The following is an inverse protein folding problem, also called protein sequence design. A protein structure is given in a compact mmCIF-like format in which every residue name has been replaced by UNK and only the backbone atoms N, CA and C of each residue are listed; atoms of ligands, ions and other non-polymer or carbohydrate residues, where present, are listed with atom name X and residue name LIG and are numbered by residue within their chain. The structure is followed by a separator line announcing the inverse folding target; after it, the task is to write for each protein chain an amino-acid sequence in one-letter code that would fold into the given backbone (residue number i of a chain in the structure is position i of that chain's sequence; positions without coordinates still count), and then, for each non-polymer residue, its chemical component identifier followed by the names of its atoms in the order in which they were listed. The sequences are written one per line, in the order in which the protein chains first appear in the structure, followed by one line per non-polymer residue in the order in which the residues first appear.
data_IF_036705152776
#
_entry.id   IF_036705152776
#
_cell.length_a   1.000
_cell.length_b   1.000
_cell.length_c   1.000
_cell.angle_alpha   90.00
_cell.angle_beta   90.00
_cell.angle_gamma   90.00
#
_symmetry.space_group_name_H-M   'P 1'
#
loop_
_entity.id
_entity.type
_entity.pdbx_description
1 polymer ?
2 non-polymer ?
3 water ?
#
# COMPACT_ATOMS: atom_id res chain seq x y z
N UNK A 6 32.97 17.73 -24.56
CA UNK A 6 31.56 17.87 -24.94
C UNK A 6 30.83 18.84 -24.02
N UNK A 7 29.75 18.37 -23.41
CA UNK A 7 28.90 19.21 -22.59
C UNK A 7 29.62 19.75 -21.36
N UNK A 8 28.94 20.59 -20.59
CA UNK A 8 29.47 21.16 -19.36
C UNK A 8 28.45 20.97 -18.25
N UNK A 9 28.96 20.81 -17.04
CA UNK A 9 28.13 20.63 -15.86
C UNK A 9 27.81 21.98 -15.21
N UNK A 10 26.62 22.06 -14.62
CA UNK A 10 26.15 23.27 -13.96
C UNK A 10 25.57 22.89 -12.61
N UNK A 11 25.95 23.65 -11.58
CA UNK A 11 25.51 23.38 -10.22
C UNK A 11 24.13 24.00 -9.97
N UNK A 12 23.29 23.27 -9.25
CA UNK A 12 21.90 23.62 -9.05
C UNK A 12 21.52 23.43 -7.59
N UNK A 13 20.66 24.30 -7.06
CA UNK A 13 20.30 24.20 -5.64
C UNK A 13 19.81 22.80 -5.30
N UNK A 14 20.02 22.40 -4.05
CA UNK A 14 19.73 21.04 -3.64
C UNK A 14 20.80 20.05 -4.03
N UNK A 15 22.02 20.51 -4.27
CA UNK A 15 23.13 19.63 -4.64
C UNK A 15 22.81 18.83 -5.91
N UNK A 16 22.27 19.53 -6.91
CA UNK A 16 21.96 18.89 -8.18
C UNK A 16 22.92 19.40 -9.24
N UNK A 17 23.05 18.64 -10.33
CA UNK A 17 23.92 19.03 -11.43
C UNK A 17 23.24 18.71 -12.75
N UNK A 18 23.36 19.63 -13.70
CA UNK A 18 22.74 19.47 -15.02
C UNK A 18 23.82 19.64 -16.09
N UNK A 19 23.80 18.75 -17.08
CA UNK A 19 24.73 18.82 -18.21
C UNK A 19 24.05 19.54 -19.36
N UNK A 20 24.79 20.47 -19.98
CA UNK A 20 24.28 21.26 -21.09
C UNK A 20 25.33 21.28 -22.20
N UNK A 21 24.88 21.13 -23.45
CA UNK A 21 25.80 21.03 -24.57
C UNK A 21 26.61 22.30 -24.75
N UNK A 22 27.83 22.14 -25.25
CA UNK A 22 28.69 23.29 -25.50
C UNK A 22 28.15 24.16 -26.62
N UNK A 23 27.48 23.57 -27.60
CA UNK A 23 26.94 24.29 -28.74
C UNK A 23 25.45 24.00 -28.87
N UNK A 24 24.77 24.82 -29.67
CA UNK A 24 23.34 24.65 -29.91
C UNK A 24 23.14 23.64 -31.02
N UNK A 25 21.89 23.49 -31.48
CA UNK A 25 21.60 22.61 -32.60
C UNK A 25 20.92 23.37 -33.73
N UNK A 26 20.15 22.66 -34.56
CA UNK A 26 19.59 23.27 -35.77
C UNK A 26 18.77 24.51 -35.43
N UNK A 27 17.83 24.39 -34.49
CA UNK A 27 16.89 25.46 -34.16
C UNK A 27 17.36 26.30 -32.98
N UNK A 28 18.67 26.36 -32.74
CA UNK A 28 19.21 27.22 -31.70
C UNK A 28 19.01 26.73 -30.29
N UNK A 29 18.46 25.52 -30.09
CA UNK A 29 18.23 24.99 -28.76
C UNK A 29 19.43 24.19 -28.27
N UNK A 30 19.57 24.10 -26.96
CA UNK A 30 20.66 23.40 -26.31
C UNK A 30 20.14 22.11 -25.68
N UNK A 31 21.03 21.11 -25.60
CA UNK A 31 20.73 19.87 -24.91
C UNK A 31 20.92 20.02 -23.42
N UNK A 32 20.06 19.38 -22.64
CA UNK A 32 20.18 19.30 -21.20
C UNK A 32 20.03 17.85 -20.77
N UNK A 33 20.95 17.37 -19.96
CA UNK A 33 20.92 16.00 -19.45
C UNK A 33 21.34 16.02 -17.98
N UNK A 34 20.57 15.36 -17.12
CA UNK A 34 20.84 15.38 -15.69
C UNK A 34 20.33 14.11 -15.02
N UNK A 35 21.14 13.54 -14.13
CA UNK A 35 20.78 12.31 -13.44
C UNK A 35 20.23 12.66 -12.06
N UNK A 36 19.04 12.16 -11.74
CA UNK A 36 18.36 12.53 -10.51
C UNK A 36 18.06 11.25 -9.74
N UNK A 37 18.89 10.98 -8.73
CA UNK A 37 18.76 9.79 -7.89
C UNK A 37 18.60 8.52 -8.71
N UNK A 38 19.53 8.28 -9.79
CA UNK A 38 19.52 7.11 -10.68
C UNK A 38 18.30 7.13 -11.60
N UNK A 39 18.01 8.32 -12.13
CA UNK A 39 17.07 8.53 -13.22
C UNK A 39 17.67 9.56 -14.16
N UNK A 40 17.60 9.29 -15.45
CA UNK A 40 18.21 10.15 -16.46
C UNK A 40 17.14 11.02 -17.09
N UNK A 41 17.26 12.33 -16.90
CA UNK A 41 16.38 13.32 -17.48
C UNK A 41 17.09 14.01 -18.64
N UNK A 42 16.33 14.34 -19.69
CA UNK A 42 16.88 15.02 -20.84
C UNK A 42 15.84 15.93 -21.45
N UNK A 43 16.31 17.02 -22.05
CA UNK A 43 15.43 17.98 -22.67
C UNK A 43 16.20 18.99 -23.50
N UNK A 44 15.48 19.99 -23.98
CA UNK A 44 16.06 21.08 -24.75
C UNK A 44 15.75 22.42 -24.08
N UNK A 45 16.56 23.42 -24.41
CA UNK A 45 16.42 24.72 -23.78
C UNK A 45 16.71 25.83 -24.78
N UNK A 46 16.09 27.00 -24.53
CA UNK A 46 16.42 28.21 -25.28
C UNK A 46 17.75 28.79 -24.87
N UNK A 47 18.23 28.46 -23.67
CA UNK A 47 19.42 29.06 -23.09
C UNK A 47 20.52 28.01 -22.94
N UNK A 48 21.68 28.44 -22.46
CA UNK A 48 22.84 27.56 -22.33
C UNK A 48 23.43 27.59 -20.92
N UNK A 49 22.71 28.13 -19.94
CA UNK A 49 23.19 28.20 -18.57
C UNK A 49 22.68 27.07 -17.69
N UNK A 50 21.92 26.13 -18.25
CA UNK A 50 21.37 25.01 -17.51
C UNK A 50 19.89 25.13 -17.23
N UNK A 51 19.32 26.33 -17.32
CA UNK A 51 17.90 26.49 -17.10
C UNK A 51 17.10 25.77 -18.19
N UNK A 52 15.85 25.46 -17.88
CA UNK A 52 15.00 24.81 -18.85
C UNK A 52 14.28 23.62 -18.24
N UNK A 53 13.77 22.74 -19.10
CA UNK A 53 12.95 21.61 -18.68
C UNK A 53 13.59 20.32 -19.15
N UNK A 54 13.85 19.41 -18.22
CA UNK A 54 14.29 18.05 -18.48
C UNK A 54 13.22 17.07 -18.03
N UNK A 55 13.31 15.85 -18.55
CA UNK A 55 12.26 14.85 -18.32
C UNK A 55 12.89 13.47 -18.31
N UNK A 56 12.21 12.54 -17.64
CA UNK A 56 12.69 11.17 -17.59
C UNK A 56 11.65 10.24 -17.01
N UNK A 57 12.05 8.98 -16.84
CA UNK A 57 11.17 7.94 -16.33
C UNK A 57 11.92 7.06 -15.33
N UNK A 58 11.17 6.50 -14.38
CA UNK A 58 11.73 5.63 -13.35
C UNK A 58 11.64 4.18 -13.81
N UNK A 59 11.78 3.24 -12.87
CA UNK A 59 11.53 1.83 -13.18
C UNK A 59 10.03 1.53 -13.22
N UNK A 60 9.26 2.19 -12.34
CA UNK A 60 7.82 2.02 -12.31
C UNK A 60 7.15 2.84 -13.41
N UNK A 61 7.92 3.17 -14.46
CA UNK A 61 7.38 3.93 -15.60
C UNK A 61 6.87 5.29 -15.17
N UNK A 62 7.55 5.91 -14.21
CA UNK A 62 7.15 7.22 -13.73
C UNK A 62 7.45 8.29 -14.77
N UNK A 63 7.05 9.52 -14.48
CA UNK A 63 7.26 10.67 -15.36
C UNK A 63 7.83 11.81 -14.51
N UNK A 64 9.13 12.01 -14.58
CA UNK A 64 9.83 12.99 -13.76
C UNK A 64 10.12 14.23 -14.59
N UNK A 65 9.75 15.40 -14.07
CA UNK A 65 9.89 16.68 -14.75
C UNK A 65 10.76 17.57 -13.88
N UNK A 66 11.92 17.97 -14.40
CA UNK A 66 12.82 18.87 -13.70
C UNK A 66 12.79 20.22 -14.41
N UNK A 67 12.48 21.27 -13.67
CA UNK A 67 12.36 22.62 -14.22
C UNK A 67 13.34 23.52 -13.49
N UNK A 68 14.33 24.02 -14.21
CA UNK A 68 15.38 24.87 -13.65
C UNK A 68 15.10 26.29 -14.08
N UNK A 69 14.88 27.16 -13.09
CA UNK A 69 14.51 28.55 -13.35
C UNK A 69 15.51 29.21 -14.29
N UNK A 70 15.02 30.20 -15.03
CA UNK A 70 15.85 30.88 -16.02
C UNK A 70 17.07 31.54 -15.40
N UNK A 71 17.01 31.88 -14.12
CA UNK A 71 18.15 32.46 -13.40
C UNK A 71 18.84 31.45 -12.49
N UNK A 72 18.49 30.17 -12.61
CA UNK A 72 19.18 29.10 -11.89
C UNK A 72 19.03 29.24 -10.37
N UNK A 73 17.96 29.89 -9.94
CA UNK A 73 17.74 30.09 -8.51
C UNK A 73 16.87 29.03 -7.87
N UNK A 74 15.89 28.52 -8.63
CA UNK A 74 14.93 27.57 -8.12
C UNK A 74 14.84 26.37 -9.04
N UNK A 75 14.79 25.18 -8.45
CA UNK A 75 14.62 23.93 -9.19
C UNK A 75 13.36 23.24 -8.70
N UNK A 76 12.47 22.89 -9.62
CA UNK A 76 11.20 22.24 -9.31
C UNK A 76 11.23 20.84 -9.90
N UNK A 77 11.19 19.83 -9.02
CA UNK A 77 11.15 18.43 -9.41
C UNK A 77 9.75 17.91 -9.15
N UNK A 78 9.00 17.63 -10.21
CA UNK A 78 7.64 17.11 -10.10
C UNK A 78 7.61 15.66 -10.55
N UNK A 79 7.07 14.79 -9.70
CA UNK A 79 6.92 13.37 -10.02
C UNK A 79 5.51 13.13 -10.53
N UNK A 80 5.40 12.24 -11.52
CA UNK A 80 4.14 11.96 -12.17
C UNK A 80 4.01 10.45 -12.37
N UNK A 81 2.78 9.99 -12.51
CA UNK A 81 2.51 8.57 -12.68
C UNK A 81 2.91 8.14 -14.09
N UNK A 82 2.54 6.91 -14.46
CA UNK A 82 2.88 6.36 -15.77
C UNK A 82 2.31 7.19 -16.91
N UNK A 83 1.43 8.15 -16.63
CA UNK A 83 0.83 8.99 -17.66
C UNK A 83 1.39 10.39 -17.72
N UNK A 84 1.97 10.91 -16.64
CA UNK A 84 2.48 12.25 -16.63
C UNK A 84 1.45 13.33 -16.41
N UNK A 85 0.26 12.96 -15.95
CA UNK A 85 -0.82 13.92 -15.69
C UNK A 85 -1.33 13.83 -14.26
N UNK A 86 -0.49 13.33 -13.34
CA UNK A 86 -0.89 13.08 -11.96
C UNK A 86 0.16 13.67 -11.03
N UNK A 87 -0.16 14.78 -10.36
CA UNK A 87 0.77 15.41 -9.44
C UNK A 87 0.95 14.56 -8.18
N UNK A 88 1.93 13.65 -8.22
CA UNK A 88 2.20 12.80 -7.06
C UNK A 88 2.91 13.61 -5.98
N UNK A 89 4.18 13.94 -6.22
CA UNK A 89 4.99 14.68 -5.26
C UNK A 89 5.74 15.80 -5.97
N UNK A 90 6.19 16.77 -5.18
CA UNK A 90 6.82 17.96 -5.76
C UNK A 90 7.83 18.54 -4.79
N UNK A 91 9.08 18.65 -5.22
CA UNK A 91 10.16 19.19 -4.40
C UNK A 91 10.71 20.45 -5.07
N UNK A 92 10.64 21.58 -4.37
CA UNK A 92 11.09 22.86 -4.89
C UNK A 92 12.24 23.35 -4.04
N UNK A 93 13.42 23.47 -4.64
CA UNK A 93 14.60 24.01 -3.98
C UNK A 93 14.85 25.41 -4.53
N UNK A 94 14.45 26.43 -3.78
CA UNK A 94 14.55 27.80 -4.24
C UNK A 94 15.68 28.54 -3.51
N UNK A 95 16.90 28.03 -3.63
CA UNK A 95 18.04 28.65 -2.99
C UNK A 95 18.54 27.87 -1.79
N UNK A 96 18.49 28.48 -0.61
CA UNK A 96 18.96 27.79 0.58
C UNK A 96 18.04 26.68 1.02
N UNK A 97 16.75 26.99 1.14
CA UNK A 97 15.77 26.02 1.60
C UNK A 97 15.05 25.26 0.49
N UNK A 98 14.61 24.06 0.82
CA UNK A 98 13.89 23.21 -0.12
C UNK A 98 12.64 22.68 0.56
N UNK A 99 11.52 22.73 -0.15
CA UNK A 99 10.24 22.27 0.36
C UNK A 99 9.68 21.10 -0.45
N UNK A 100 9.39 20.02 0.25
CA UNK A 100 8.84 18.81 -0.36
C UNK A 100 7.35 18.71 -0.03
N UNK A 101 6.56 18.34 -1.04
CA UNK A 101 5.11 18.29 -0.90
C UNK A 101 4.57 16.96 -1.41
N UNK A 102 3.66 16.40 -0.61
CA UNK A 102 3.00 15.13 -0.86
C UNK A 102 1.56 15.26 -0.40
N UNK A 103 0.72 14.32 -0.83
CA UNK A 103 -0.67 14.31 -0.40
C UNK A 103 -1.12 12.90 -0.09
N UNK A 104 -2.08 12.80 0.81
CA UNK A 104 -2.66 11.53 1.22
C UNK A 104 -4.18 11.66 1.22
N UNK A 105 -4.87 10.53 1.17
CA UNK A 105 -6.32 10.52 1.16
C UNK A 105 -6.86 9.52 2.18
N UNK A 106 -8.18 9.53 2.34
CA UNK A 106 -8.86 8.69 3.31
C UNK A 106 -10.25 8.39 2.80
N UNK A 107 -10.76 7.21 3.15
CA UNK A 107 -12.07 6.76 2.66
C UNK A 107 -12.81 6.08 3.81
N UNK A 108 -13.98 6.58 4.14
CA UNK A 108 -14.81 6.02 5.19
C UNK A 108 -16.05 5.41 4.54
N UNK A 109 -16.13 4.09 4.55
CA UNK A 109 -17.28 3.34 4.03
C UNK A 109 -18.16 2.97 5.21
N UNK A 110 -19.41 3.41 5.17
CA UNK A 110 -20.39 3.10 6.21
C UNK A 110 -21.41 2.12 5.62
N UNK A 111 -21.29 0.85 5.98
CA UNK A 111 -22.25 -0.14 5.52
C UNK A 111 -23.61 0.10 6.18
N UNK A 112 -24.65 -0.48 5.58
CA UNK A 112 -26.00 -0.26 6.06
C UNK A 112 -26.16 -0.68 7.50
N UNK A 113 -25.59 -1.84 7.88
CA UNK A 113 -25.75 -2.37 9.22
C UNK A 113 -25.03 -1.54 10.29
N UNK A 114 -24.25 -0.55 9.89
CA UNK A 114 -23.51 0.28 10.81
C UNK A 114 -22.02 0.02 10.85
N UNK A 115 -21.58 -1.14 10.34
CA UNK A 115 -20.15 -1.43 10.28
C UNK A 115 -19.47 -0.55 9.24
N UNK A 116 -18.17 -0.35 9.41
CA UNK A 116 -17.45 0.61 8.59
C UNK A 116 -16.07 0.08 8.21
N UNK A 117 -15.57 0.60 7.09
CA UNK A 117 -14.19 0.40 6.65
C UNK A 117 -13.55 1.77 6.51
N UNK A 118 -12.55 2.05 7.33
CA UNK A 118 -11.91 3.36 7.40
C UNK A 118 -10.47 3.23 6.91
N UNK A 119 -10.13 3.95 5.86
CA UNK A 119 -8.82 3.93 5.23
C UNK A 119 -8.17 5.29 5.43
N UNK A 120 -6.98 5.29 6.04
CA UNK A 120 -6.23 6.51 6.30
C UNK A 120 -4.87 6.43 5.63
N UNK A 121 -4.28 7.61 5.40
CA UNK A 121 -2.97 7.71 4.79
C UNK A 121 -2.82 6.90 3.52
N UNK A 122 -3.76 7.05 2.58
CA UNK A 122 -3.70 6.35 1.31
C UNK A 122 -2.64 7.02 0.44
N UNK A 123 -1.53 6.32 0.23
CA UNK A 123 -0.49 6.83 -0.65
C UNK A 123 -0.98 6.86 -2.10
N UNK A 124 -0.19 7.49 -2.97
CA UNK A 124 -0.53 7.54 -4.38
C UNK A 124 -0.42 6.18 -5.05
N UNK A 125 0.27 5.23 -4.43
CA UNK A 125 0.38 3.87 -4.95
C UNK A 125 -0.78 2.98 -4.51
N UNK A 126 -1.80 3.56 -3.87
CA UNK A 126 -2.97 2.82 -3.46
C UNK A 126 -2.87 2.14 -2.11
N UNK A 127 -1.79 2.36 -1.38
CA UNK A 127 -1.58 1.72 -0.08
C UNK A 127 -1.84 2.69 1.07
N UNK A 128 -2.09 2.12 2.24
CA UNK A 128 -2.35 2.93 3.41
C UNK A 128 -2.69 2.05 4.60
N UNK A 129 -3.25 2.67 5.64
CA UNK A 129 -3.68 1.95 6.82
C UNK A 129 -5.19 1.75 6.78
N UNK A 130 -5.66 0.60 7.29
CA UNK A 130 -7.06 0.22 7.19
C UNK A 130 -7.58 -0.26 8.54
N UNK A 131 -8.86 -0.02 8.78
CA UNK A 131 -9.50 -0.39 10.03
C UNK A 131 -10.96 -0.76 9.75
N UNK A 132 -11.40 -1.90 10.25
CA UNK A 132 -12.80 -2.31 10.14
C UNK A 132 -13.46 -2.18 11.49
N UNK A 133 -14.54 -1.40 11.55
CA UNK A 133 -15.34 -1.23 12.76
C UNK A 133 -16.55 -2.15 12.62
N UNK A 134 -16.62 -3.16 13.50
CA UNK A 134 -17.72 -4.10 13.48
C UNK A 134 -18.57 -3.95 14.74
N UNK A 135 -19.66 -4.70 14.81
CA UNK A 135 -20.53 -4.64 15.98
C UNK A 135 -19.89 -5.31 17.18
N UNK A 136 -19.16 -4.54 17.99
CA UNK A 136 -18.58 -5.04 19.22
C UNK A 136 -17.07 -5.06 19.25
N UNK A 137 -16.42 -4.95 18.10
CA UNK A 137 -14.96 -5.00 18.08
C UNK A 137 -14.44 -4.25 16.86
N UNK A 138 -13.11 -4.16 16.79
CA UNK A 138 -12.41 -3.42 15.74
C UNK A 138 -11.24 -4.27 15.26
N UNK A 139 -11.15 -4.45 13.95
CA UNK A 139 -10.02 -5.10 13.32
C UNK A 139 -9.13 -4.04 12.69
N UNK A 140 -7.82 -4.25 12.72
CA UNK A 140 -6.87 -3.29 12.20
C UNK A 140 -5.90 -3.96 11.23
N UNK A 141 -5.37 -3.19 10.30
CA UNK A 141 -4.43 -3.71 9.33
C UNK A 141 -4.02 -2.70 8.28
N UNK A 142 -3.69 -3.19 7.09
CA UNK A 142 -3.16 -2.35 6.03
C UNK A 142 -3.98 -2.48 4.76
N UNK A 143 -3.66 -1.64 3.79
CA UNK A 143 -4.34 -1.59 2.51
C UNK A 143 -3.31 -1.48 1.39
N UNK A 144 -3.48 -2.31 0.37
CA UNK A 144 -2.69 -2.24 -0.84
C UNK A 144 -3.64 -2.16 -2.04
N UNK A 145 -3.06 -1.93 -3.21
CA UNK A 145 -3.88 -1.90 -4.43
C UNK A 145 -4.61 -3.22 -4.66
N UNK A 146 -4.12 -4.32 -4.07
CA UNK A 146 -4.71 -5.63 -4.29
C UNK A 146 -5.77 -5.99 -3.26
N UNK A 147 -5.55 -5.66 -2.00
CA UNK A 147 -6.46 -6.13 -0.95
C UNK A 147 -6.25 -5.34 0.32
N UNK A 148 -7.32 -5.20 1.09
CA UNK A 148 -7.21 -4.82 2.49
C UNK A 148 -6.96 -6.06 3.33
N UNK A 149 -6.02 -5.96 4.26
CA UNK A 149 -5.66 -7.09 5.11
C UNK A 149 -5.78 -6.64 6.58
N UNK A 150 -6.75 -7.21 7.28
CA UNK A 150 -6.93 -6.97 8.71
C UNK A 150 -6.40 -8.19 9.47
N UNK A 151 -5.57 -7.94 10.48
CA UNK A 151 -4.80 -8.99 11.14
C UNK A 151 -5.21 -9.06 12.60
N UNK A 152 -5.47 -10.27 13.08
CA UNK A 152 -5.61 -10.57 14.50
C UNK A 152 -4.47 -11.50 14.90
N UNK A 153 -3.89 -11.27 16.07
CA UNK A 153 -2.73 -12.03 16.52
C UNK A 153 -3.01 -12.61 17.89
N UNK A 154 -2.72 -13.90 18.05
CA UNK A 154 -2.91 -14.60 19.32
C UNK A 154 -1.80 -15.62 19.47
N UNK A 155 -0.89 -15.39 20.42
CA UNK A 155 0.24 -16.28 20.58
C UNK A 155 1.11 -16.26 19.33
N UNK A 156 1.27 -17.42 18.72
CA UNK A 156 2.02 -17.54 17.47
C UNK A 156 1.11 -17.63 16.25
N UNK A 157 -0.19 -17.44 16.43
CA UNK A 157 -1.17 -17.54 15.35
C UNK A 157 -1.51 -16.15 14.84
N UNK A 158 -1.56 -16.01 13.53
CA UNK A 158 -1.94 -14.77 12.85
C UNK A 158 -3.09 -15.09 11.91
N UNK A 159 -4.26 -14.55 12.22
CA UNK A 159 -5.42 -14.62 11.34
C UNK A 159 -5.46 -13.38 10.46
N UNK A 160 -5.64 -13.57 9.16
CA UNK A 160 -5.66 -12.48 8.20
C UNK A 160 -6.95 -12.55 7.41
N UNK A 161 -7.76 -11.51 7.52
CA UNK A 161 -8.97 -11.35 6.71
C UNK A 161 -8.66 -10.37 5.59
N UNK A 162 -8.75 -10.83 4.34
CA UNK A 162 -8.43 -10.04 3.18
C UNK A 162 -9.71 -9.71 2.44
N UNK A 163 -10.01 -8.41 2.34
CA UNK A 163 -11.09 -7.90 1.52
C UNK A 163 -10.48 -7.48 0.19
N UNK A 164 -10.80 -8.21 -0.88
CA UNK A 164 -10.27 -7.86 -2.18
C UNK A 164 -10.79 -6.49 -2.59
N UNK A 165 -10.07 -5.86 -3.53
CA UNK A 165 -10.51 -4.59 -4.08
C UNK A 165 -11.96 -4.64 -4.51
N UNK A 166 -12.37 -5.80 -5.02
CA UNK A 166 -13.74 -6.02 -5.49
C UNK A 166 -14.69 -6.32 -4.32
N UNK A 167 -14.19 -6.18 -3.10
CA UNK A 167 -14.98 -6.44 -1.91
C UNK A 167 -15.07 -7.89 -1.48
N UNK A 168 -14.36 -8.77 -2.19
CA UNK A 168 -14.37 -10.18 -1.86
C UNK A 168 -13.68 -10.44 -0.51
N UNK A 169 -14.19 -11.40 0.25
CA UNK A 169 -13.61 -11.71 1.56
C UNK A 169 -13.00 -13.11 1.58
N UNK A 170 -11.75 -13.21 2.02
CA UNK A 170 -11.07 -14.48 2.08
C UNK A 170 -10.13 -14.46 3.29
N UNK A 171 -10.15 -15.53 4.09
CA UNK A 171 -9.42 -15.55 5.35
C UNK A 171 -8.35 -16.63 5.29
N UNK A 172 -7.21 -16.35 5.91
CA UNK A 172 -6.13 -17.32 6.04
C UNK A 172 -5.56 -17.23 7.45
N UNK A 173 -4.75 -18.23 7.81
CA UNK A 173 -4.20 -18.31 9.16
C UNK A 173 -2.83 -18.94 9.10
N UNK A 174 -1.85 -18.31 9.74
CA UNK A 174 -0.49 -18.83 9.77
C UNK A 174 -0.02 -18.92 11.21
N UNK A 175 0.51 -20.08 11.59
CA UNK A 175 0.97 -20.33 12.95
C UNK A 175 2.47 -20.61 12.92
N UNK A 176 3.26 -19.73 13.56
CA UNK A 176 4.68 -19.98 13.70
C UNK A 176 4.98 -21.06 14.74
N UNK A 177 3.96 -21.65 15.35
CA UNK A 177 4.18 -22.76 16.26
C UNK A 177 4.84 -23.91 15.53
N UNK A 178 5.86 -24.49 16.15
CA UNK A 178 6.62 -25.57 15.52
C UNK A 178 6.12 -26.98 15.82
N UNK A 179 5.59 -27.20 17.02
CA UNK A 179 5.13 -28.53 17.37
C UNK A 179 3.84 -28.86 16.63
N UNK A 180 3.83 -30.01 15.94
CA UNK A 180 2.65 -30.45 15.20
C UNK A 180 1.63 -31.08 16.15
N UNK A 181 1.64 -30.66 17.41
CA UNK A 181 0.63 -31.06 18.38
C UNK A 181 -0.22 -29.89 18.87
N UNK A 182 0.32 -28.68 18.84
CA UNK A 182 -0.44 -27.46 19.11
C UNK A 182 -0.45 -26.50 17.93
N UNK A 183 0.26 -26.82 16.86
CA UNK A 183 0.32 -25.93 15.70
C UNK A 183 -1.02 -25.94 14.96
N UNK A 184 -1.52 -24.75 14.66
CA UNK A 184 -2.80 -24.59 13.96
C UNK A 184 -2.56 -24.41 12.46
N UNK A 185 -3.38 -25.07 11.66
CA UNK A 185 -3.33 -24.89 10.21
C UNK A 185 -4.74 -24.76 9.69
N UNK A 186 -5.01 -23.71 8.91
CA UNK A 186 -6.36 -23.40 8.48
C UNK A 186 -6.54 -23.67 6.99
N UNK A 187 -7.79 -23.94 6.62
CA UNK A 187 -8.19 -24.10 5.22
C UNK A 187 -9.42 -23.24 4.96
N UNK A 188 -9.42 -22.57 3.82
CA UNK A 188 -10.48 -21.62 3.48
C UNK A 188 -11.40 -22.20 2.43
N UNK A 189 -12.72 -22.12 2.69
CA UNK A 189 -13.75 -22.52 1.76
C UNK A 189 -14.49 -21.25 1.34
N UNK A 190 -14.29 -20.85 0.09
CA UNK A 190 -14.87 -19.61 -0.44
C UNK A 190 -16.36 -19.75 -0.74
N UNK A 191 -16.86 -20.97 -0.94
CA UNK A 191 -18.27 -21.14 -1.15
C UNK A 191 -19.08 -20.89 0.11
N UNK A 192 -18.60 -21.40 1.25
CA UNK A 192 -19.25 -21.22 2.53
C UNK A 192 -18.62 -20.11 3.36
N UNK A 193 -17.61 -19.41 2.82
CA UNK A 193 -16.92 -18.36 3.56
C UNK A 193 -16.47 -18.88 4.93
N UNK A 194 -15.99 -20.12 4.95
CA UNK A 194 -15.68 -20.81 6.21
C UNK A 194 -14.19 -21.14 6.28
N UNK A 195 -13.57 -20.75 7.38
CA UNK A 195 -12.20 -21.14 7.68
C UNK A 195 -12.22 -22.26 8.70
N UNK A 196 -11.72 -23.43 8.30
CA UNK A 196 -11.66 -24.60 9.17
C UNK A 196 -10.24 -24.73 9.72
N UNK A 197 -10.10 -24.67 11.03
CA UNK A 197 -8.81 -24.80 11.69
C UNK A 197 -8.58 -26.27 12.02
N UNK A 198 -7.31 -26.68 11.99
CA UNK A 198 -6.91 -28.05 12.25
C UNK A 198 -5.72 -28.03 13.18
N UNK A 199 -5.86 -28.71 14.32
CA UNK A 199 -4.79 -28.83 15.31
C UNK A 199 -4.52 -30.32 15.51
N UNK A 200 -3.29 -30.74 15.18
CA UNK A 200 -2.87 -32.13 15.37
C UNK A 200 -3.68 -33.08 14.48
N UNK A 201 -3.80 -32.71 13.21
CA UNK A 201 -4.48 -33.48 12.16
C UNK A 201 -5.99 -33.51 12.34
N UNK A 202 -6.53 -32.94 13.42
CA UNK A 202 -7.95 -33.02 13.72
C UNK A 202 -8.58 -31.65 13.52
N UNK A 203 -9.73 -31.62 12.84
CA UNK A 203 -10.49 -30.38 12.74
C UNK A 203 -10.93 -29.93 14.13
N UNK A 204 -10.87 -28.63 14.35
CA UNK A 204 -11.14 -28.11 15.70
C UNK A 204 -12.17 -27.00 15.72
N UNK A 205 -12.13 -26.06 14.77
CA UNK A 205 -13.02 -24.93 14.80
C UNK A 205 -13.40 -24.52 13.38
N UNK A 206 -14.62 -23.99 13.24
CA UNK A 206 -15.12 -23.44 11.99
C UNK A 206 -15.49 -21.99 12.24
N UNK A 207 -14.83 -21.09 11.52
CA UNK A 207 -15.09 -19.65 11.61
C UNK A 207 -15.81 -19.21 10.34
N UNK A 208 -17.03 -18.73 10.49
CA UNK A 208 -17.85 -18.27 9.38
C UNK A 208 -17.88 -16.76 9.38
N UNK A 209 -17.51 -16.17 8.24
CA UNK A 209 -17.54 -14.72 8.05
C UNK A 209 -18.80 -14.41 7.25
N UNK A 210 -19.87 -14.05 7.96
CA UNK A 210 -21.20 -13.99 7.37
C UNK A 210 -21.35 -12.79 6.45
N UNK A 211 -22.46 -12.80 5.70
CA UNK A 211 -22.85 -11.64 4.90
C UNK A 211 -23.32 -10.47 5.77
N UNK A 212 -23.49 -10.69 7.07
CA UNK A 212 -23.84 -9.63 8.01
C UNK A 212 -22.63 -8.92 8.57
N UNK A 213 -21.44 -9.18 8.02
CA UNK A 213 -20.20 -8.63 8.56
C UNK A 213 -19.97 -9.07 10.00
N UNK A 214 -20.27 -10.34 10.27
CA UNK A 214 -20.07 -10.92 11.59
C UNK A 214 -19.30 -12.23 11.44
N UNK A 215 -18.73 -12.68 12.56
CA UNK A 215 -17.98 -13.92 12.61
C UNK A 215 -18.66 -14.85 13.61
N UNK A 216 -18.81 -16.11 13.22
CA UNK A 216 -19.40 -17.14 14.07
C UNK A 216 -18.40 -18.28 14.26
N UNK A 217 -18.34 -18.80 15.48
CA UNK A 217 -17.44 -19.89 15.84
C UNK A 217 -18.27 -21.14 16.12
N UNK A 218 -17.84 -22.26 15.55
CA UNK A 218 -18.42 -23.56 15.88
C UNK A 218 -17.30 -24.54 16.20
N UNK A 219 -17.45 -25.28 17.28
CA UNK A 219 -16.42 -26.22 17.70
C UNK A 219 -16.69 -27.62 17.17
N UNK A 220 -15.62 -28.30 16.77
CA UNK A 220 -15.70 -29.69 16.40
C UNK A 220 -15.62 -30.57 17.64
N UNK A 221 -16.24 -31.75 17.56
CA UNK A 221 -16.08 -32.72 18.63
C UNK A 221 -14.68 -33.33 18.60
N UNK A 222 -14.31 -33.96 19.71
CA UNK A 222 -13.00 -34.57 19.86
C UNK A 222 -12.61 -35.47 18.69
N UNK A 223 -13.60 -36.00 17.99
CA UNK A 223 -13.30 -36.89 16.86
C UNK A 223 -12.66 -36.13 15.70
N UNK A 224 -13.00 -34.86 15.53
CA UNK A 224 -12.47 -34.06 14.44
C UNK A 224 -13.25 -34.14 13.16
N UNK A 225 -14.47 -34.67 13.17
CA UNK A 225 -15.28 -34.80 11.98
C UNK A 225 -16.64 -34.12 12.08
N UNK A 226 -17.22 -34.06 13.27
CA UNK A 226 -18.57 -33.56 13.47
C UNK A 226 -18.55 -32.21 14.18
N UNK A 227 -19.47 -31.33 13.80
CA UNK A 227 -19.64 -30.05 14.46
C UNK A 227 -20.58 -30.21 15.65
N UNK A 228 -20.13 -29.80 16.82
CA UNK A 228 -20.94 -29.88 18.03
C UNK A 228 -21.70 -28.59 18.26
N UNK A 229 -22.82 -28.72 18.98
CA UNK A 229 -23.65 -27.56 19.26
C UNK A 229 -24.02 -26.83 17.99
N UNK A 230 -24.07 -25.50 18.08
CA UNK A 230 -24.34 -24.64 16.94
C UNK A 230 -23.35 -23.48 16.93
N UNK A 231 -23.31 -22.78 15.80
CA UNK A 231 -22.40 -21.65 15.66
C UNK A 231 -22.78 -20.53 16.62
N UNK A 232 -21.80 -19.72 16.99
CA UNK A 232 -21.98 -18.63 17.94
C UNK A 232 -21.38 -17.36 17.35
N UNK A 233 -22.15 -16.28 17.39
CA UNK A 233 -21.67 -15.00 16.89
C UNK A 233 -20.60 -14.43 17.82
N UNK A 234 -19.54 -13.89 17.22
CA UNK A 234 -18.49 -13.23 17.97
C UNK A 234 -18.96 -11.85 18.38
N UNK A 235 -18.84 -11.53 19.67
CA UNK A 235 -19.28 -10.25 20.19
C UNK A 235 -18.15 -9.29 20.51
N UNK A 236 -16.93 -9.79 20.74
CA UNK A 236 -15.82 -8.94 21.11
C UNK A 236 -14.51 -9.54 20.59
N UNK A 237 -13.50 -8.69 20.50
CA UNK A 237 -12.19 -9.13 19.99
C UNK A 237 -11.64 -10.29 20.81
N UNK A 238 -11.88 -10.27 22.12
CA UNK A 238 -11.39 -11.34 22.98
C UNK A 238 -11.87 -12.71 22.52
N UNK A 239 -13.08 -12.79 21.97
CA UNK A 239 -13.61 -14.07 21.54
C UNK A 239 -12.90 -14.57 20.28
N UNK A 240 -12.55 -13.66 19.37
CA UNK A 240 -11.74 -14.05 18.22
C UNK A 240 -10.38 -14.56 18.69
N UNK A 241 -9.73 -13.80 19.56
CA UNK A 241 -8.45 -14.24 20.12
C UNK A 241 -8.58 -15.64 20.72
N UNK A 242 -9.64 -15.86 21.49
CA UNK A 242 -9.89 -17.18 22.06
C UNK A 242 -9.98 -18.25 20.98
N UNK A 243 -10.80 -17.99 19.96
CA UNK A 243 -10.91 -18.93 18.85
C UNK A 243 -9.55 -19.21 18.21
N UNK A 244 -8.61 -18.29 18.35
CA UNK A 244 -7.27 -18.51 17.81
C UNK A 244 -6.33 -19.20 18.82
N UNK A 245 -6.72 -19.31 20.08
CA UNK A 245 -5.87 -19.94 21.08
C UNK A 245 -5.56 -21.40 20.74
X LIG B 1 -11.16 0.14 -1.02
X LIG B 1 -10.02 -0.65 -1.29
X LIG B 1 -10.77 1.51 -0.56
X LIG B 1 -10.08 2.18 -1.60
X LIG B 1 -9.60 3.45 -1.22
X LIG B 1 -8.96 4.12 -2.40
X LIG B 1 -9.87 4.26 -3.48
X LIG B 1 -11.70 0.21 -1.82
X LIG B 1 -11.68 -0.29 -0.32
X LIG B 1 -10.20 -1.46 -1.49
X LIG B 1 -11.57 2.01 -0.33
X LIG B 1 -10.19 1.44 0.21
X LIG B 1 -10.34 4.00 -0.91
X LIG B 1 -8.95 3.36 -0.51
X LIG B 1 -8.64 5.00 -2.14
X LIG B 1 -8.20 3.59 -2.69
X LIG B 1 -9.54 4.63 -4.17
X LIG C 1 -20.45 0.02 15.93
X LIG C 1 -20.95 -0.69 14.80
X LIG C 1 -22.45 -0.68 14.85
X LIG C 1 -22.99 0.62 14.67
X LIG C 1 -20.65 -0.25 13.99
X LIG C 1 -20.63 -1.60 14.82
X LIG C 1 -22.79 -1.26 14.14
X LIG C 1 -22.74 -1.03 15.71
X LIG C 1 -23.82 0.65 14.66
#
# INVERSE_FOLDING_TARGET
GSHMKNSVSVDLPGSMKVLVSKSSNADGKYDLIATVDALELSGTSDKNNGSGVLEGVKADASKVKLTISDDLGQTTLEVFKSDGSTLVSKKVTSGGSSTEEKCTCEKIITRADGTRLEYTGIKSDGSGKAKEVLKGYVLEGTLTAEKTTLVVKEGTVTLSKNISKSGEVSVELNDTDSSAATKKTAAWNSGTSTLTITVNSKKTKDLVFTSSNTITVQQYDSNGTSLEGSAVEITKLDEIKNALK
PEG C1 O1 C2 O2 C3 C4 O4 H11 H12 HO1 H21 H22 H31 H32 H41 H42 HO4
PEG O2 C3 C4 O4 H31 H32 H41 H42 HO4
#
